data_IF_732119052908
#
_entry.id   IF_732119052908
#
_cell.length_a   1.000
_cell.length_b   1.000
_cell.length_c   1.000
_cell.angle_alpha   90.00
_cell.angle_beta   90.00
_cell.angle_gamma   90.00
#
_symmetry.space_group_name_H-M   'P 1'
#
loop_
_entity.id
_entity.type
_entity.pdbx_description
1 polymer ?
#
# COMPACT_ATOMS: atom_id res chain seq x y z
N UNK A 1 16.03 -6.60 0.49
CA UNK A 1 15.02 -6.07 1.62
C UNK A 1 15.42 -4.86 1.80
N UNK A 2 14.35 -4.16 2.12
CA UNK A 2 14.00 -2.42 2.24
C UNK A 2 14.81 -1.95 3.58
N UNK A 3 15.63 -1.17 3.86
CA UNK A 3 15.75 -0.60 4.95
C UNK A 3 14.62 -0.20 5.98
N UNK A 4 15.22 -0.47 7.54
CA UNK A 4 14.50 -0.31 8.50
C UNK A 4 14.01 0.75 8.78
N UNK A 5 14.84 1.89 7.75
CA UNK A 5 14.34 3.58 7.96
C UNK A 5 14.56 4.09 7.12
N UNK A 6 13.83 3.09 5.74
CA UNK A 6 13.45 3.27 4.33
C UNK A 6 12.25 4.71 5.21
N UNK A 7 12.07 5.91 3.98
CA UNK A 7 11.14 5.99 4.45
C UNK A 7 9.48 6.48 3.50
N UNK A 8 10.34 5.56 2.22
CA UNK A 8 9.46 5.08 1.43
C UNK A 8 9.57 3.66 1.22
N UNK A 9 8.80 2.78 0.47
CA UNK A 9 8.78 1.17 0.68
C UNK A 9 8.14 1.46 -0.81
N UNK A 10 9.21 0.85 -2.03
CA UNK A 10 7.96 0.43 -3.10
C UNK A 10 8.27 -1.30 -3.64
N UNK A 11 7.42 -2.48 -3.17
CA UNK A 11 7.45 -3.82 -3.86
C UNK A 11 6.70 -3.74 -5.26
N UNK A 12 7.18 -4.83 -6.08
CA UNK A 12 6.27 -5.09 -7.24
C UNK A 12 6.00 -6.53 -6.68
N UNK A 13 4.69 -6.70 -7.29
CA UNK A 13 4.43 -8.32 -7.18
C UNK A 13 3.92 -8.84 -8.52
N UNK A 14 4.80 -9.77 -8.94
CA UNK A 14 4.53 -10.67 -10.35
C UNK A 14 4.11 -12.14 -9.57
N UNK A 15 3.38 -12.39 -10.46
CA UNK A 15 2.71 -14.29 -10.93
C UNK A 15 3.75 -15.14 -11.28
N UNK A 16 3.42 -16.06 -11.02
CA UNK A 16 4.65 -17.12 -11.65
C UNK A 16 5.09 -17.05 -13.09
N UNK A 17 4.29 -15.99 -13.82
CA UNK A 17 5.06 -16.20 -15.19
C UNK A 17 5.80 -15.22 -15.10
N UNK A 18 6.19 -14.61 -14.26
CA UNK A 18 6.58 -13.22 -14.33
C UNK A 18 6.13 -12.02 -14.57
N UNK A 19 4.58 -12.06 -14.93
CA UNK A 19 4.13 -10.58 -15.63
C UNK A 19 4.06 -9.85 -13.86
N UNK A 20 4.00 -8.61 -13.94
CA UNK A 20 4.02 -7.57 -12.80
C UNK A 20 2.42 -8.24 -12.64
N UNK A 21 2.06 -7.51 -11.47
CA UNK A 21 0.14 -7.75 -11.43
C UNK A 21 0.12 -6.28 -10.56
N UNK A 22 0.39 -6.10 -9.36
CA UNK A 22 0.20 -4.83 -8.76
C UNK A 22 1.67 -4.45 -7.95
N UNK A 23 1.55 -2.90 -7.57
CA UNK A 23 2.52 -2.63 -6.73
C UNK A 23 1.84 -2.15 -4.89
N UNK A 24 2.55 -2.43 -4.53
CA UNK A 24 2.65 -2.24 -2.91
C UNK A 24 3.36 -1.43 -2.52
N UNK A 25 3.27 -0.02 -1.82
CA UNK A 25 3.72 1.09 -0.92
C UNK A 25 3.57 1.10 0.21
N UNK A 26 4.80 1.57 0.85
CA UNK A 26 4.48 2.05 2.50
C UNK A 26 5.09 3.39 2.29
N UNK A 27 4.20 4.29 2.98
CA UNK A 27 4.68 5.19 3.21
C UNK A 27 5.10 6.04 4.92
N UNK A 28 5.99 6.30 4.89
CA UNK A 28 6.10 6.99 6.41
C UNK A 28 6.64 8.56 6.71
N UNK A 29 6.43 8.81 7.85
CA UNK A 29 6.72 10.16 8.27
C UNK A 29 5.85 11.45 7.34
N UNK A 30 7.20 12.28 6.69
CA UNK A 30 6.85 13.55 6.20
C UNK A 30 5.84 13.04 4.74
N UNK A 31 6.46 11.72 4.47
CA UNK A 31 5.45 11.58 2.77
C UNK A 31 4.69 11.06 3.00
N UNK A 32 3.75 10.60 3.96
CA UNK A 32 2.22 10.35 4.15
C UNK A 32 1.40 11.27 3.74
N UNK A 33 1.63 12.85 3.92
CA UNK A 33 0.57 13.95 3.35
C UNK A 33 0.69 13.55 2.28
N UNK A 34 2.08 13.79 1.12
CA UNK A 34 2.16 13.68 0.17
C UNK A 34 1.82 12.82 -0.99
N UNK A 35 1.41 11.21 -0.38
CA UNK A 35 0.62 9.71 -0.83
C UNK A 35 -0.47 10.22 -0.56
N UNK A 36 -1.20 10.54 0.62
CA UNK A 36 -2.24 10.80 0.88
C UNK A 36 -3.02 11.71 -0.70
N UNK A 37 -2.62 12.84 -0.86
CA UNK A 37 -2.50 13.58 -1.37
C UNK A 37 -2.68 13.55 -3.20
N UNK A 38 -1.96 12.44 -3.21
CA UNK A 38 -1.53 12.10 -4.64
C UNK A 38 -2.60 11.10 -5.11
N UNK A 39 -2.92 9.63 -4.15
CA UNK A 39 -3.55 8.67 -3.98
C UNK A 39 -4.93 8.94 -3.81
N UNK A 40 -5.62 9.28 -2.73
CA UNK A 40 -6.40 8.85 -2.13
C UNK A 40 -7.79 10.77 -2.57
N UNK A 41 -8.72 10.65 -2.48
CA UNK A 41 -10.00 11.71 -3.04
C UNK A 41 -10.94 11.79 -1.91
N UNK A 42 -10.95 13.11 -1.79
CA UNK A 42 -12.61 13.46 -0.88
C UNK A 42 -12.43 13.20 0.22
N UNK A 43 -13.53 12.55 0.73
CA UNK A 43 -13.39 11.78 2.38
C UNK A 43 -12.39 10.63 2.31
N UNK A 44 -11.91 10.19 1.00
CA UNK A 44 -11.09 9.18 1.41
C UNK A 44 -10.07 9.19 2.39
N UNK A 45 -9.54 10.73 2.07
CA UNK A 45 -8.11 11.27 2.45
C UNK A 45 -8.17 11.41 3.84
N UNK A 46 -9.29 11.31 4.74
CA UNK A 46 -9.18 11.33 6.29
C UNK A 46 -9.69 10.11 6.42
N UNK A 47 -10.08 8.46 6.23
CA UNK A 47 -10.29 7.46 6.18
C UNK A 47 -8.35 6.76 6.75
N UNK A 48 -9.26 6.05 7.59
CA UNK A 48 -7.68 4.95 7.93
C UNK A 48 -7.64 3.92 7.03
N UNK A 49 -8.61 3.41 6.27
CA UNK A 49 -8.51 2.56 5.28
C UNK A 49 -9.60 2.51 4.25
N UNK A 50 -9.28 1.59 3.20
CA UNK A 50 -10.43 1.76 2.25
C UNK A 50 -9.63 1.03 0.75
N UNK A 51 -10.67 0.84 -0.29
CA UNK A 51 -10.20 0.62 -1.45
C UNK A 51 -11.21 0.28 -2.23
N UNK A 52 -10.99 -0.15 -3.77
CA UNK A 52 -11.69 -0.63 -4.17
C UNK A 52 -11.51 -0.98 -5.47
N UNK A 53 -11.48 -2.60 -6.38
CA UNK A 53 -11.03 -3.12 -7.06
C UNK A 53 -9.78 -2.31 -8.13
N UNK A 54 -8.91 -3.01 -7.82
CA UNK A 54 -6.97 -2.05 -8.18
C UNK A 54 -6.47 -1.41 -7.17
N UNK A 55 -7.30 -0.65 -6.13
CA UNK A 55 -6.43 0.12 -5.69
C UNK A 55 -7.07 -0.15 -4.10
N UNK A 56 -6.41 -0.08 -2.72
CA UNK A 56 -6.90 -0.27 -1.61
C UNK A 56 -5.79 0.51 -0.97
N UNK A 57 -6.13 0.85 0.80
CA UNK A 57 -5.06 1.22 1.35
C UNK A 57 -5.54 1.39 2.81
N UNK A 58 -4.67 0.87 3.71
CA UNK A 58 -4.44 0.74 5.03
C UNK A 58 -3.42 1.55 6.24
N UNK A 59 -4.01 2.00 7.06
CA UNK A 59 -2.82 2.77 8.28
C UNK A 59 -2.03 2.12 9.39
N UNK A 60 -1.44 2.42 9.97
CA UNK A 60 -0.90 1.85 10.95
C UNK A 60 -0.28 3.44 11.84
N UNK A 61 -0.13 3.40 12.96
CA UNK A 61 -0.01 4.01 14.21
C UNK A 61 1.82 3.56 14.31
N UNK A 62 2.47 4.67 14.10
CA UNK A 62 4.19 4.30 14.13
C UNK A 62 4.55 5.15 15.08
N UNK A 63 5.66 5.27 15.53
CA UNK A 63 6.69 6.04 16.56
C UNK A 63 7.00 7.39 15.53
N UNK A 64 7.12 7.51 14.37
CA UNK A 64 7.49 8.96 13.63
C UNK A 64 5.86 9.31 13.21
N UNK A 65 4.58 9.00 13.91
CA UNK A 65 3.67 9.35 13.22
C UNK A 65 2.54 8.12 12.04
N UNK A 66 1.28 8.11 11.65
CA UNK A 66 0.88 7.46 11.02
C UNK A 66 1.98 6.86 9.68
N UNK A 67 1.46 6.06 8.99
CA UNK A 67 2.36 5.11 8.66
C UNK A 67 1.32 4.73 7.11
N UNK A 68 0.92 4.81 5.56
CA UNK A 68 0.35 4.33 5.03
C UNK A 68 0.76 3.40 4.00
N UNK A 69 -0.27 2.65 4.08
CA UNK A 69 -0.18 0.95 2.98
C UNK A 69 -0.75 1.58 1.90
N UNK A 70 -0.50 0.90 0.55
CA UNK A 70 -0.85 1.02 -0.39
C UNK A 70 -0.83 -0.17 -1.55
N UNK A 71 -2.02 -1.00 -2.04
CA UNK A 71 -1.53 -1.47 -3.33
C UNK A 71 -2.76 -0.99 -4.56
N UNK A 72 -1.85 -1.03 -5.50
CA UNK A 72 -2.58 -0.64 -6.91
C UNK A 72 -1.96 -1.92 -8.00
N UNK A 73 -2.79 -1.79 -8.91
CA UNK A 73 -2.98 -2.27 -10.51
C UNK A 73 -1.80 -1.74 -11.24
N UNK A 74 -0.92 -2.51 -11.86
CA UNK A 74 0.22 -1.42 -13.02
C UNK A 74 -0.23 -1.71 -14.34
N UNK A 75 0.03 -0.28 -14.98
CA UNK A 75 -0.16 -0.26 -16.50
C UNK A 75 0.57 -1.10 -16.88
N UNK A 76 -0.36 -2.06 -18.06
CA UNK A 76 0.11 -3.10 -18.63
C UNK A 76 0.90 -2.49 -20.56
N UNK A 77 0.24 -1.02 -20.56
CA UNK A 77 0.99 -0.43 -21.77
C UNK A 77 -0.60 0.47 -22.32
N UNK A 78 -0.93 1.44 -22.83
CA UNK A 78 -2.12 1.59 -24.26
C UNK A 78 -3.22 2.29 -23.14
N UNK A 79 -2.79 2.24 -21.62
CA UNK A 79 -4.10 2.89 -20.74
C UNK A 79 -4.91 1.63 -20.06
N UNK A 80 -4.05 0.58 -20.34
CA UNK A 80 -4.93 -0.44 -19.49
C UNK A 80 -4.32 -0.89 -18.43
N UNK A 81 -4.86 -1.37 -17.59
CA UNK A 81 -4.20 -1.88 -16.01
C UNK A 81 -4.25 -3.60 -16.29
N UNK A 82 -3.54 -3.88 -15.32
CA UNK A 82 -4.02 -5.31 -14.95
C UNK A 82 -5.26 -5.69 -14.45
N UNK A 83 -5.72 -7.11 -14.68
CA UNK A 83 -6.87 -7.08 -13.95
C UNK A 83 -6.63 -7.47 -12.72
N UNK A 84 -7.82 -6.37 -12.08
CA UNK A 84 -8.08 -6.34 -10.55
C UNK A 84 -8.67 -7.55 -10.10
N UNK A 85 -7.86 -8.17 -8.88
CA UNK A 85 -8.24 -9.21 -7.97
C UNK A 85 -8.44 -8.90 -6.37
N UNK A 86 -9.69 -8.03 -5.95
CA UNK A 86 -9.85 -7.66 -5.35
C UNK A 86 -9.42 -8.48 -3.69
N UNK A 87 -9.50 -9.86 -3.79
CA UNK A 87 -9.44 -10.72 -2.60
C UNK A 87 -7.64 -11.22 -2.80
N UNK A 88 -6.84 -11.34 -3.99
CA UNK A 88 -5.19 -11.04 -3.97
C UNK A 88 -4.97 -10.33 -3.33
N UNK A 89 -5.84 -8.71 -4.10
CA UNK A 89 -5.14 -7.72 -3.42
C UNK A 89 -5.44 -7.09 -2.16
N UNK A 90 -6.51 -7.09 -1.42
CA UNK A 90 -6.81 -7.01 -0.09
C UNK A 90 -5.80 -8.26 0.87
N UNK A 91 -5.87 -9.38 0.68
CA UNK A 91 -4.69 -10.33 1.57
C UNK A 91 -2.96 -9.89 1.32
N UNK A 92 -2.53 -9.39 -0.16
CA UNK A 92 -1.15 -9.03 0.11
C UNK A 92 -0.85 -7.99 0.92
N UNK A 93 -2.30 -6.89 0.95
CA UNK A 93 -2.22 -5.42 1.44
C UNK A 93 -1.77 -5.78 2.89
N UNK A 94 -2.32 -6.94 3.54
CA UNK A 94 -2.42 -7.26 4.69
C UNK A 94 -1.16 -7.84 5.10
N UNK A 95 -0.75 -8.51 4.47
CA UNK A 95 0.45 -9.13 5.10
C UNK A 95 1.57 -8.33 4.41
N UNK A 96 2.01 -7.54 4.08
CA UNK A 96 2.49 -6.13 3.48
C UNK A 96 2.66 -5.60 4.47
N UNK A 97 1.49 -5.15 4.86
CA UNK A 97 2.13 -3.91 6.12
C UNK A 97 1.72 -4.55 7.36
N UNK A 98 1.12 -5.94 8.25
CA UNK A 98 1.51 -6.49 8.98
C UNK A 98 3.02 -6.75 9.10
N UNK A 99 3.66 -7.38 7.99
CA UNK A 99 5.21 -7.51 7.92
C UNK A 99 6.11 -6.03 8.17
N UNK A 100 5.71 -4.83 7.71
CA UNK A 100 6.23 -3.37 7.60
C UNK A 100 5.87 -3.37 9.06
N UNK A 101 5.05 -2.81 9.57
CA UNK A 101 4.34 -2.31 10.89
C UNK A 101 5.10 -3.31 11.75
N UNK A 102 5.60 -4.31 11.54
CA UNK A 102 6.38 -5.25 12.60
C UNK A 102 8.26 -5.46 12.58
N UNK A 103 8.32 -4.27 11.76
CA UNK A 103 10.18 -4.30 11.49
C UNK A 103 9.72 -2.63 12.03
N UNK A 104 9.15 -2.19 11.85
CA UNK A 104 8.75 -0.20 12.39
C UNK A 104 8.67 -0.52 13.26
N UNK A 105 8.63 -1.04 14.11
CA UNK A 105 7.85 -0.90 15.61
C UNK A 105 6.43 -0.12 15.47
N UNK A 106 5.39 -0.17 14.47
CA UNK A 106 4.36 0.38 14.87
C UNK A 106 3.29 -0.36 15.42
N UNK A 107 2.37 0.25 15.34
CA UNK A 107 0.81 -1.06 16.25
C UNK A 107 0.55 -1.79 14.65
N UNK A 108 -0.65 -2.92 15.18
CA UNK A 108 -1.05 -3.76 13.41
C UNK A 108 -1.77 -2.59 12.59
N UNK A 109 -1.95 -2.78 11.76
CA UNK A 109 -2.77 -1.83 10.61
C UNK A 109 -4.20 -2.23 10.71
N UNK A 110 -4.81 -1.14 10.35
CA UNK A 110 -6.09 -0.97 10.27
C UNK A 110 -6.84 -1.72 9.80
N UNK A 111 -7.46 -2.53 9.46
CA UNK A 111 -7.88 -3.26 8.37
C UNK A 111 -9.18 -3.54 8.19
N UNK A 112 -9.93 -2.94 6.98
CA UNK A 112 -11.18 -3.67 6.86
C UNK A 112 -11.52 -4.71 7.77
#
# INVERSE_FOLDING_TARGET
>A
MSDKDAPVVDCVVADDSGEKRFRLSAYYGPFVKSARLETLRGSQAVRDHGGSQGFHWTTAACPSGEALFTIETLETGGGKFTAPDDKAETEALRAFAEASTGRHGCSPPKLP
#
